data_IF_621630586240
#
_entry.id   IF_621630586240
#
_cell.length_a   1.000
_cell.length_b   1.000
_cell.length_c   1.000
_cell.angle_alpha   90.00
_cell.angle_beta   90.00
_cell.angle_gamma   90.00
#
_symmetry.space_group_name_H-M   'P 1'
#
loop_
_entity.id
_entity.type
_entity.pdbx_description
1 polymer ?
#
# COMPACT_ATOMS: atom_id res chain seq x y z
N UNK A 1 60.53 -11.51 29.16
CA UNK A 1 60.38 -12.50 30.35
C UNK A 1 58.87 -12.74 30.65
N UNK A 2 58.34 -13.98 30.15
CA UNK A 2 57.26 -14.60 30.95
C UNK A 2 55.89 -14.00 30.40
N UNK A 3 55.10 -14.49 30.25
CA UNK A 3 54.66 -16.20 29.68
C UNK A 3 53.15 -16.38 29.34
N UNK A 4 53.17 -16.86 28.30
CA UNK A 4 51.29 -17.19 27.41
C UNK A 4 50.83 -18.11 28.81
N UNK A 5 49.77 -18.67 28.70
CA UNK A 5 49.24 -19.53 28.08
C UNK A 5 47.97 -19.49 27.17
N UNK A 6 47.82 -19.78 26.59
CA UNK A 6 46.89 -20.22 24.83
C UNK A 6 45.28 -21.26 26.04
N UNK A 7 44.32 -20.89 25.01
CA UNK A 7 43.48 -22.13 25.44
C UNK A 7 42.49 -21.77 24.03
N UNK A 8 42.01 -23.32 23.68
CA UNK A 8 41.92 -23.77 22.84
C UNK A 8 40.36 -23.49 22.40
N UNK A 9 39.64 -23.11 21.31
CA UNK A 9 38.32 -23.55 21.46
C UNK A 9 37.88 -24.70 21.58
N UNK A 10 36.72 -25.45 21.97
CA UNK A 10 36.28 -26.41 22.20
C UNK A 10 34.67 -26.12 21.01
N UNK A 11 34.94 -27.20 20.18
CA UNK A 11 34.14 -27.75 19.06
C UNK A 11 32.73 -28.07 20.01
N UNK A 12 31.56 -28.13 19.52
CA UNK A 12 30.44 -28.10 20.26
C UNK A 12 29.46 -28.70 18.69
N UNK A 13 29.41 -30.27 17.74
CA UNK A 13 28.34 -30.42 16.68
C UNK A 13 26.95 -30.58 16.84
N UNK A 14 26.52 -30.05 16.26
CA UNK A 14 24.71 -30.08 16.67
C UNK A 14 24.11 -31.38 15.81
N UNK A 15 24.36 -32.03 16.28
CA UNK A 15 23.03 -33.48 15.41
C UNK A 15 22.55 -34.16 16.52
N UNK A 16 21.13 -33.68 16.43
CA UNK A 16 20.26 -34.58 17.31
C UNK A 16 18.81 -34.16 17.03
N UNK A 17 18.49 -34.97 15.79
CA UNK A 17 16.57 -34.70 15.43
C UNK A 17 16.23 -35.73 16.32
N UNK A 18 15.29 -35.16 16.78
CA UNK A 18 14.22 -35.57 17.32
C UNK A 18 12.76 -35.29 16.79
N UNK A 19 11.97 -35.81 15.85
CA UNK A 19 11.16 -36.25 15.49
C UNK A 19 9.95 -36.43 16.98
N UNK A 20 9.13 -35.15 16.89
CA UNK A 20 7.95 -35.12 17.69
C UNK A 20 6.69 -35.26 17.26
N UNK A 21 6.02 -36.75 16.98
CA UNK A 21 4.88 -37.16 16.96
C UNK A 21 3.62 -35.84 16.76
N UNK A 22 2.75 -36.17 15.86
CA UNK A 22 1.15 -35.41 16.35
C UNK A 22 0.33 -35.80 17.03
N UNK A 23 0.18 -35.43 18.22
CA UNK A 23 -1.11 -36.18 18.53
C UNK A 23 -2.17 -35.72 18.01
N UNK A 24 -2.98 -36.29 18.34
CA UNK A 24 -4.71 -36.15 17.83
C UNK A 24 -5.44 -35.42 18.48
N UNK A 25 -6.02 -33.96 18.48
CA UNK A 25 -7.37 -33.58 19.38
C UNK A 25 -8.67 -33.82 19.37
N UNK A 26 -9.13 -33.51 20.48
CA UNK A 26 -10.11 -33.92 21.23
C UNK A 26 -11.12 -34.08 20.38
N UNK A 27 -12.26 -35.17 20.04
CA UNK A 27 -13.40 -35.20 19.28
C UNK A 27 -14.67 -35.10 19.91
N UNK A 28 -15.45 -33.96 19.10
CA UNK A 28 -16.59 -33.45 19.87
C UNK A 28 -17.79 -34.34 20.68
N UNK A 29 -18.04 -34.01 21.62
CA UNK A 29 -18.91 -34.80 22.66
C UNK A 29 -20.15 -34.30 21.92
N UNK A 30 -20.92 -35.09 21.37
CA UNK A 30 -22.55 -35.29 21.16
C UNK A 30 -23.15 -34.78 22.54
N UNK A 31 -23.73 -34.28 22.48
CA UNK A 31 -25.17 -33.91 23.51
C UNK A 31 -26.33 -34.94 23.56
N UNK A 32 -27.07 -35.04 25.06
CA UNK A 32 -28.06 -36.12 24.60
C UNK A 32 -29.34 -35.51 24.33
N UNK A 33 -30.08 -36.37 23.43
CA UNK A 33 -31.18 -35.89 23.04
C UNK A 33 -32.00 -36.02 24.15
N UNK A 34 -33.37 -34.78 24.46
CA UNK A 34 -34.54 -34.93 25.66
C UNK A 34 -35.47 -36.44 25.37
N UNK A 35 -35.22 -37.14 26.32
CA UNK A 35 -36.45 -38.10 26.38
C UNK A 35 -38.22 -37.71 26.35
N UNK A 36 -38.71 -38.29 25.60
CA UNK A 36 -40.00 -38.21 25.85
C UNK A 36 -41.22 -39.05 26.98
N UNK A 37 -40.94 -37.76 27.65
CA UNK A 37 -42.42 -38.03 28.69
C UNK A 37 -43.94 -37.96 28.20
N UNK A 38 -44.61 -38.98 28.48
CA UNK A 38 -45.89 -39.12 27.88
C UNK A 38 -46.76 -38.85 28.76
N UNK A 39 -47.87 -37.50 28.35
CA UNK A 39 -48.77 -37.42 29.69
C UNK A 39 -49.97 -37.69 28.95
N UNK A 40 -50.81 -38.90 29.02
CA UNK A 40 -52.28 -38.86 28.61
C UNK A 40 -53.34 -38.18 28.85
N UNK A 41 -54.43 -37.31 28.40
CA UNK A 41 -55.15 -36.59 28.97
C UNK A 41 -56.18 -35.73 27.70
N UNK A 42 -57.69 -36.24 27.77
CA UNK A 42 -58.31 -35.76 27.56
C UNK A 42 -58.64 -34.55 25.87
N UNK A 43 -59.47 -35.26 25.38
CA UNK A 43 -59.80 -34.18 24.36
C UNK A 43 -60.56 -32.96 23.89
N UNK A 44 -60.69 -32.21 23.42
CA UNK A 44 -61.24 -31.35 22.94
C UNK A 44 -60.92 -31.60 21.12
N UNK A 45 -61.51 -31.71 20.31
CA UNK A 45 -61.43 -31.47 18.76
C UNK A 45 -61.45 -29.92 18.20
N UNK A 46 -60.32 -29.52 18.36
CA UNK A 46 -60.34 -28.22 17.99
C UNK A 46 -59.33 -28.09 16.14
N UNK A 47 -60.40 -28.15 15.34
CA UNK A 47 -60.33 -27.51 13.69
C UNK A 47 -58.93 -27.49 13.32
N UNK A 48 -58.37 -27.88 12.76
CA UNK A 48 -57.28 -26.92 12.37
C UNK A 48 -57.57 -26.17 10.97
N UNK A 49 -56.48 -24.88 11.07
CA UNK A 49 -56.91 -24.05 10.26
C UNK A 49 -56.82 -24.47 9.01
N UNK A 50 -57.59 -24.57 8.19
CA UNK A 50 -57.09 -24.49 6.59
C UNK A 50 -56.64 -23.80 6.11
N UNK A 51 -55.48 -24.20 5.78
CA UNK A 51 -53.90 -23.22 5.17
C UNK A 51 -54.74 -23.52 3.91
N UNK A 52 -55.01 -22.40 3.49
CA UNK A 52 -55.58 -21.91 1.92
C UNK A 52 -53.74 -21.96 1.56
N UNK A 53 -53.96 -22.80 0.35
CA UNK A 53 -52.70 -22.97 -0.73
C UNK A 53 -53.17 -22.21 -1.82
N UNK A 54 -52.78 -20.85 -1.46
CA UNK A 54 -52.78 -19.48 -2.21
C UNK A 54 -51.44 -20.51 -3.82
N UNK A 55 -52.43 -20.11 -4.80
CA UNK A 55 -51.40 -20.92 -5.83
C UNK A 55 -50.48 -19.77 -5.95
N UNK A 56 -49.10 -20.59 -6.08
CA UNK A 56 -47.91 -19.28 -6.68
C UNK A 56 -48.07 -19.74 -7.68
N UNK A 57 -48.26 -18.13 -8.37
CA UNK A 57 -47.68 -17.56 -9.61
C UNK A 57 -46.44 -18.21 -9.57
N UNK A 58 -46.48 -19.52 -10.73
CA UNK A 58 -45.17 -19.17 -11.37
C UNK A 58 -44.83 -18.46 -12.12
N UNK A 59 -43.98 -17.49 -11.55
CA UNK A 59 -43.10 -16.13 -12.12
C UNK A 59 -42.78 -16.60 -13.49
N UNK A 60 -43.58 -16.52 -14.39
CA UNK A 60 -42.85 -16.80 -15.70
C UNK A 60 -41.74 -15.92 -16.24
N UNK A 61 -40.32 -17.12 -16.26
CA UNK A 61 -38.80 -16.23 -16.22
C UNK A 61 -38.75 -15.30 -17.76
N UNK A 62 -38.94 -14.36 -17.60
CA UNK A 62 -38.32 -13.47 -18.66
C UNK A 62 -36.97 -13.36 -18.97
N UNK A 63 -36.72 -13.35 -19.98
CA UNK A 63 -35.17 -13.03 -20.42
C UNK A 63 -34.96 -11.82 -20.07
N UNK A 64 -33.52 -12.07 -19.19
CA UNK A 64 -32.63 -10.67 -18.94
C UNK A 64 -32.78 -9.58 -19.62
N UNK A 65 -32.87 -8.55 -19.62
CA UNK A 65 -32.89 -7.52 -20.24
C UNK A 65 -32.17 -6.12 -19.75
N UNK A 66 -31.12 -6.70 -20.06
CA UNK A 66 -30.04 -5.07 -19.56
C UNK A 66 -30.60 -3.87 -19.10
N UNK A 67 -31.54 -3.77 -20.31
CA UNK A 67 -32.28 -2.10 -20.22
C UNK A 67 -33.33 -2.20 -19.49
N UNK A 68 -34.03 -3.26 -19.26
CA UNK A 68 -35.34 -3.15 -18.19
C UNK A 68 -34.65 -3.73 -16.68
N UNK A 69 -33.47 -3.62 -16.57
CA UNK A 69 -33.30 -4.35 -15.55
C UNK A 69 -34.08 -3.04 -14.38
N UNK A 70 -34.75 -3.40 -13.80
CA UNK A 70 -35.83 -2.80 -12.50
C UNK A 70 -35.72 -3.26 -11.44
N UNK A 71 -35.16 -4.90 -10.77
CA UNK A 71 -35.34 -5.77 -10.03
C UNK A 71 -34.49 -5.25 -8.66
N UNK A 72 -35.12 -5.89 -7.66
CA UNK A 72 -34.44 -4.56 -6.44
C UNK A 72 -33.18 -5.00 -5.99
N UNK A 73 -32.49 -5.92 -6.55
CA UNK A 73 -30.91 -6.56 -6.62
C UNK A 73 -30.53 -5.99 -7.59
N UNK A 74 -31.00 -5.60 -8.76
CA UNK A 74 -30.38 -4.73 -9.95
C UNK A 74 -29.45 -3.18 -9.18
N UNK A 75 -30.88 -2.67 -8.31
CA UNK A 75 -30.84 -1.28 -8.14
C UNK A 75 -29.80 -1.61 -6.64
N UNK A 76 -30.11 -2.63 -5.82
CA UNK A 76 -29.03 -2.54 -4.97
C UNK A 76 -27.38 -2.74 -5.13
N UNK A 77 -27.31 -3.67 -6.44
CA UNK A 77 -25.98 -4.00 -6.88
C UNK A 77 -25.23 -1.99 -7.63
N UNK A 78 -26.43 -1.82 -8.15
CA UNK A 78 -25.90 -0.48 -8.51
C UNK A 78 -25.43 0.69 -7.50
N UNK A 79 -26.72 0.60 -6.74
CA UNK A 79 -26.36 1.70 -5.48
C UNK A 79 -24.99 1.31 -5.02
N UNK A 80 -24.76 0.12 -4.29
CA UNK A 80 -23.51 -0.14 -3.56
C UNK A 80 -22.09 0.05 -4.41
N UNK A 81 -22.46 -0.31 -5.58
CA UNK A 81 -21.18 -0.16 -6.82
C UNK A 81 -20.82 1.29 -6.73
N UNK A 82 -22.19 2.22 -6.73
CA UNK A 82 -21.80 3.80 -6.87
C UNK A 82 -20.88 4.16 -5.99
N UNK A 83 -21.44 3.68 -4.35
CA UNK A 83 -20.81 4.18 -2.93
C UNK A 83 -19.26 3.37 -2.99
N UNK A 84 -19.32 2.35 -3.62
CA UNK A 84 -17.85 1.71 -3.06
C UNK A 84 -17.27 2.15 -4.26
N UNK A 85 -17.28 2.95 -5.18
CA UNK A 85 -16.58 3.42 -6.44
C UNK A 85 -16.07 4.99 -5.74
N UNK A 86 -17.37 5.38 -5.23
CA UNK A 86 -17.12 7.31 -4.48
C UNK A 86 -16.20 6.70 -3.46
N UNK A 87 -15.83 5.56 -2.52
CA UNK A 87 -15.42 5.42 -1.32
C UNK A 87 -14.25 5.22 -1.81
N UNK A 88 -13.67 4.21 -3.04
CA UNK A 88 -12.48 3.90 -3.61
C UNK A 88 -11.87 5.54 -4.29
N UNK A 89 -12.53 6.38 -4.84
CA UNK A 89 -11.91 7.69 -5.69
C UNK A 89 -11.62 8.49 -4.05
N UNK A 90 -12.37 8.82 -3.11
CA UNK A 90 -12.42 9.97 -1.98
C UNK A 90 -11.35 9.82 -1.27
N UNK A 91 -11.34 8.18 -0.87
CA UNK A 91 -11.12 7.42 0.46
C UNK A 91 -9.74 6.60 1.01
N UNK A 92 -9.44 6.20 -0.84
CA UNK A 92 -8.65 5.46 -1.12
C UNK A 92 -7.66 5.51 -1.61
N UNK A 93 -7.49 5.65 -2.99
CA UNK A 93 -6.96 5.51 -4.00
C UNK A 93 -6.21 7.15 -4.31
N UNK A 94 -6.72 8.05 -4.45
CA UNK A 94 -6.58 9.60 -4.62
C UNK A 94 -5.92 9.97 -4.06
N UNK A 95 -4.62 11.00 -4.12
CA UNK A 95 -4.02 11.84 -2.59
C UNK A 95 -5.39 12.99 -2.94
N UNK A 96 -5.42 14.18 -1.75
CA UNK A 96 -5.73 14.95 -1.98
C UNK A 96 -4.75 16.02 -2.25
N UNK A 97 -4.96 16.54 -3.01
CA UNK A 97 -4.25 18.22 -3.47
C UNK A 97 -3.30 18.84 -2.43
N UNK A 98 -3.67 19.30 -1.49
CA UNK A 98 -3.39 19.83 -0.58
C UNK A 98 -2.03 18.99 0.29
N UNK A 99 -1.75 17.76 0.64
CA UNK A 99 -0.84 17.33 1.43
C UNK A 99 -0.26 16.43 0.67
N UNK A 100 -0.78 16.63 -1.07
CA UNK A 100 0.07 14.91 -1.40
C UNK A 100 -0.56 13.44 -1.45
N UNK A 101 -1.03 13.53 0.40
CA UNK A 101 -1.22 12.23 0.40
C UNK A 101 -2.38 11.40 0.50
N UNK A 102 -2.39 10.15 0.06
CA UNK A 102 -3.56 9.04 0.41
C UNK A 102 -4.02 9.27 1.97
N UNK A 103 -5.11 8.78 2.38
CA UNK A 103 -6.07 8.31 3.47
C UNK A 103 -4.70 7.67 4.34
N UNK A 104 -4.45 6.48 3.67
CA UNK A 104 -3.52 5.63 5.37
C UNK A 104 -2.39 6.26 5.03
N UNK A 105 -1.68 7.09 4.16
CA UNK A 105 -0.49 7.71 4.31
C UNK A 105 -0.50 8.96 5.54
N UNK A 106 -1.58 9.48 5.47
CA UNK A 106 -2.10 10.95 5.99
C UNK A 106 -2.28 10.08 7.85
N UNK A 107 -3.07 9.12 7.76
CA UNK A 107 -3.00 8.49 9.06
C UNK A 107 -1.69 8.18 9.70
N UNK A 108 -1.05 7.29 8.98
CA UNK A 108 0.42 7.07 9.01
C UNK A 108 1.30 8.67 9.95
N UNK A 109 1.03 9.34 8.67
CA UNK A 109 1.63 10.44 9.22
C UNK A 109 1.19 10.94 10.80
N UNK A 110 0.05 11.14 11.03
CA UNK A 110 -0.46 11.30 12.10
C UNK A 110 -0.51 10.61 13.15
N UNK A 111 -0.25 9.07 12.77
CA UNK A 111 0.21 8.42 13.86
C UNK A 111 1.26 8.73 14.45
N UNK A 112 2.32 8.74 13.27
CA UNK A 112 3.95 9.53 13.89
C UNK A 112 4.02 10.36 14.40
N UNK A 113 3.20 11.60 14.39
CA UNK A 113 2.97 12.35 15.08
C UNK A 113 2.92 12.22 16.46
N UNK A 114 1.50 11.72 17.12
CA UNK A 114 1.32 11.56 18.21
C UNK A 114 1.78 10.61 18.82
N UNK A 115 2.95 10.19 18.33
CA UNK A 115 4.26 9.42 19.11
C UNK A 115 5.52 10.11 19.25
N UNK A 116 5.69 10.90 18.40
CA UNK A 116 6.94 11.61 18.01
C UNK A 116 7.34 11.98 19.12
N UNK A 117 8.90 11.01 19.88
CA UNK A 117 9.48 11.50 20.76
C UNK A 117 11.14 12.10 20.33
N UNK A 118 11.46 12.44 19.05
CA UNK A 118 12.14 12.32 18.56
C UNK A 118 13.06 11.56 17.95
N UNK A 119 12.92 10.16 19.10
CA UNK A 119 13.63 9.01 18.60
C UNK A 119 12.86 7.49 17.75
N UNK A 120 13.89 6.72 17.40
CA UNK A 120 13.10 5.60 16.27
C UNK A 120 12.11 5.07 16.71
N UNK A 121 10.68 4.61 16.54
CA UNK A 121 9.82 3.99 16.59
C UNK A 121 10.12 2.56 15.76
N UNK A 122 9.38 1.54 16.55
CA UNK A 122 9.11 0.52 15.85
C UNK A 122 8.24 0.14 14.97
N UNK A 123 8.69 -0.21 13.31
CA UNK A 123 7.20 0.42 12.15
C UNK A 123 5.82 -0.62 13.18
N UNK A 124 6.32 -1.74 13.53
CA UNK A 124 4.71 -2.53 13.77
C UNK A 124 4.41 -2.05 14.95
N UNK A 125 5.08 -1.02 16.17
CA UNK A 125 4.27 -0.36 17.01
C UNK A 125 3.24 1.38 15.97
N UNK A 126 4.03 1.78 15.00
CA UNK A 126 3.40 2.95 14.74
C UNK A 126 2.40 2.03 13.26
N UNK A 127 2.11 0.76 12.98
CA UNK A 127 1.20 0.62 12.35
C UNK A 127 0.47 -0.12 13.06
N UNK A 128 0.10 -0.82 14.44
CA UNK A 128 -0.99 -0.92 15.40
C UNK A 128 -1.33 -0.20 15.70
N UNK A 129 -0.74 1.33 15.86
CA UNK A 129 -1.22 2.51 16.09
C UNK A 129 -2.26 3.21 15.23
N UNK A 130 -1.86 3.35 14.46
CA UNK A 130 -2.49 3.45 12.75
C UNK A 130 -4.16 2.96 12.62
N UNK A 131 -4.16 1.99 13.32
CA UNK A 131 -5.10 0.56 12.82
C UNK A 131 -6.36 1.57 13.86
N UNK A 132 -5.76 2.10 15.02
CA UNK A 132 -7.42 3.08 15.26
C UNK A 132 -7.73 4.21 14.32
N UNK A 133 -7.62 4.95 13.11
CA UNK A 133 -7.70 5.31 12.52
C UNK A 133 -7.70 4.79 11.34
N UNK A 134 -7.48 3.99 10.72
CA UNK A 134 -7.37 3.01 9.71
C UNK A 134 -7.76 1.71 9.37
N UNK A 135 -9.15 1.64 8.96
CA UNK A 135 -10.04 0.06 9.96
C UNK A 135 -9.39 -1.42 8.58
N UNK A 136 -8.61 -1.22 8.48
CA UNK A 136 -8.15 -2.03 7.29
C UNK A 136 -7.12 -3.45 7.74
N UNK A 137 -6.02 -4.02 6.97
CA UNK A 137 -5.22 -5.11 7.62
C UNK A 137 -3.87 -4.11 7.74
N UNK A 138 -2.90 -4.52 8.76
CA UNK A 138 -1.93 -4.15 8.89
C UNK A 138 -0.66 -4.03 7.73
N UNK A 139 -0.68 -5.15 7.20
CA UNK A 139 -0.10 -5.05 5.66
C UNK A 139 -0.16 -4.37 5.08
N UNK A 140 -1.35 -3.38 4.80
CA UNK A 140 -1.19 -2.82 3.98
C UNK A 140 -0.92 -1.28 4.63
N UNK A 141 -0.96 -0.79 5.86
CA UNK A 141 -0.34 -0.02 6.71
C UNK A 141 1.40 0.38 6.44
N UNK A 142 1.88 -1.03 6.60
CA UNK A 142 3.30 -1.49 6.51
C UNK A 142 3.78 -1.59 5.13
N UNK A 143 2.99 -1.56 3.71
CA UNK A 143 3.59 -1.38 3.26
C UNK A 143 3.55 -0.20 2.61
N UNK A 144 2.71 1.00 3.23
CA UNK A 144 1.88 2.09 2.64
C UNK A 144 3.40 3.03 3.48
N UNK A 145 4.12 2.61 4.45
CA UNK A 145 4.74 3.18 5.28
C UNK A 145 5.67 3.20 5.04
N UNK A 146 6.25 1.48 4.66
CA UNK A 146 7.65 1.66 3.69
C UNK A 146 7.49 2.40 2.07
N UNK A 147 6.64 2.78 1.52
CA UNK A 147 6.82 3.71 0.58
C UNK A 147 6.78 5.04 0.86
N UNK A 148 6.24 5.31 2.18
CA UNK A 148 6.98 6.65 2.34
C UNK A 148 8.02 7.11 2.88
N UNK A 149 8.95 5.88 3.39
CA UNK A 149 10.41 5.61 3.97
C UNK A 149 10.93 6.01 3.06
N UNK A 150 10.96 4.62 1.57
CA UNK A 150 11.52 5.11 0.55
C UNK A 150 11.37 6.34 -0.31
N UNK A 151 10.77 7.20 -0.01
CA UNK A 151 10.58 8.96 -0.83
C UNK A 151 11.25 10.05 0.12
N UNK A 152 11.63 9.23 1.41
CA UNK A 152 12.67 10.06 1.98
C UNK A 152 12.74 11.59 1.98
N UNK A 153 11.48 11.65 2.24
CA UNK A 153 11.36 13.38 2.52
C UNK A 153 10.60 12.99 3.87
N UNK A 154 9.42 12.90 3.95
CA UNK A 154 9.03 12.76 5.92
C UNK A 154 9.26 11.78 7.00
N UNK A 155 9.41 10.79 6.71
CA UNK A 155 10.01 9.80 7.23
C UNK A 155 11.56 9.38 7.16
N UNK A 156 12.40 8.97 8.08
CA UNK A 156 13.52 8.30 8.21
C UNK A 156 13.37 7.18 8.42
N UNK A 157 13.97 5.89 8.03
CA UNK A 157 13.91 4.59 8.39
C UNK A 157 15.34 4.21 9.03
N UNK A 158 15.39 3.38 9.70
CA UNK A 158 16.36 2.53 10.45
C UNK A 158 16.08 1.25 10.65
N UNK A 159 17.03 0.43 9.05
CA UNK A 159 16.80 -1.02 8.85
C UNK A 159 16.72 -1.39 7.41
N UNK A 160 16.44 -2.43 7.21
CA UNK A 160 16.39 -2.56 5.48
C UNK A 160 14.88 -2.18 5.25
N UNK A 161 14.55 -1.31 4.74
CA UNK A 161 13.21 -0.96 4.02
C UNK A 161 13.10 -1.44 2.82
N UNK A 162 13.78 -2.43 2.06
CA UNK A 162 14.50 -2.77 0.86
C UNK A 162 14.68 -1.65 0.20
N UNK A 163 14.76 -1.89 -1.26
CA UNK A 163 15.69 -1.17 -2.05
C UNK A 163 14.98 -1.19 -3.51
N UNK A 164 14.69 -0.33 -4.23
CA UNK A 164 13.69 0.30 -5.13
C UNK A 164 14.75 -0.04 -6.35
N UNK A 165 15.87 0.20 -6.35
CA UNK A 165 16.98 -0.18 -7.33
C UNK A 165 16.92 -1.98 -7.76
N UNK A 166 17.44 -2.09 -6.61
CA UNK A 166 17.91 -3.67 -6.98
C UNK A 166 16.28 -4.73 -7.03
N UNK A 167 15.50 -4.58 -6.35
CA UNK A 167 14.03 -5.10 -6.03
C UNK A 167 14.11 -5.41 -5.06
N UNK A 168 14.81 -5.46 -3.80
CA UNK A 168 14.59 -6.48 -2.58
C UNK A 168 13.28 -5.96 -1.91
N UNK A 169 12.59 -6.69 -1.25
CA UNK A 169 11.72 -6.05 -0.47
C UNK A 169 11.96 -5.66 1.02
N UNK A 170 11.24 -5.15 1.37
CA UNK A 170 11.30 -4.43 3.10
C UNK A 170 11.62 -5.94 3.88
N UNK A 171 12.42 -5.91 5.57
CA UNK A 171 12.32 -6.57 6.44
C UNK A 171 11.07 -6.20 7.14
N UNK A 172 10.32 -7.52 7.82
CA UNK A 172 9.49 -7.74 8.62
C UNK A 172 9.04 -5.91 9.23
N UNK A 173 7.87 -5.53 10.18
CA UNK A 173 8.31 -4.59 10.35
C UNK A 173 8.64 -4.51 12.18
N UNK A 174 8.31 -5.63 12.47
CA UNK A 174 8.86 -5.61 13.93
C UNK A 174 10.60 -5.60 14.01
N UNK A 175 11.16 -5.45 12.85
CA UNK A 175 13.20 -5.44 12.89
C UNK A 175 13.00 -4.08 12.46
N UNK A 176 12.49 -3.38 11.75
CA UNK A 176 12.66 -1.59 11.02
C UNK A 176 12.62 -1.02 11.98
N UNK A 177 13.19 0.23 11.83
CA UNK A 177 12.15 1.54 13.06
C UNK A 177 12.01 2.79 11.75
N UNK A 178 11.34 3.50 12.45
CA UNK A 178 10.90 4.47 11.76
C UNK A 178 11.15 6.27 12.36
N UNK A 179 11.40 6.78 11.94
CA UNK A 179 10.24 8.71 12.83
C UNK A 179 10.55 10.21 11.69
N UNK A 180 9.87 10.41 12.42
CA UNK A 180 9.27 12.02 11.79
C UNK A 180 10.62 12.48 10.79
N UNK A 181 10.97 13.64 9.98
CA UNK A 181 11.72 13.91 9.40
C UNK A 181 11.96 15.53 10.04
N UNK A 182 12.69 16.14 10.02
CA UNK A 182 12.26 17.54 10.72
C UNK A 182 11.88 17.87 9.34
N UNK A 183 12.09 18.21 8.34
CA UNK A 183 10.71 18.80 7.59
C UNK A 183 9.25 18.35 7.61
N UNK A 184 9.43 17.18 7.72
CA UNK A 184 8.06 16.71 8.18
C UNK A 184 7.53 17.04 9.58
N UNK A 185 8.24 17.22 10.71
CA UNK A 185 7.64 17.80 11.96
C UNK A 185 7.42 19.38 11.68
N UNK A 186 8.19 20.16 10.87
CA UNK A 186 8.32 21.87 10.71
C UNK A 186 7.06 21.93 9.29
N UNK A 187 7.38 21.45 8.48
CA UNK A 187 5.88 21.98 7.58
C UNK A 187 4.71 21.20 7.04
N UNK A 188 4.55 20.03 8.25
CA UNK A 188 3.08 19.47 8.26
C UNK A 188 1.95 19.14 9.08
N UNK A 189 2.52 19.59 9.94
CA UNK A 189 1.67 19.46 11.75
C UNK A 189 2.14 21.03 12.09
N UNK A 190 0.37 22.03 11.66
CA UNK A 190 0.18 23.11 12.00
C UNK A 190 -1.78 23.01 12.83
N UNK A 191 -1.35 23.07 14.05
CA UNK A 191 -2.90 23.14 14.66
C UNK A 191 -3.36 24.09 14.90
N UNK A 192 -3.23 24.96 14.11
CA UNK A 192 -3.96 26.30 13.78
C UNK A 192 -5.03 26.26 12.54
N UNK A 193 -4.29 25.41 11.26
CA UNK A 193 -5.04 25.40 10.28
C UNK A 193 -5.70 24.28 9.71
N UNK A 194 -4.88 22.75 10.98
CA UNK A 194 -5.47 21.63 10.65
C UNK A 194 -6.92 21.45 11.14
N UNK A 195 -7.81 20.89 10.13
CA UNK A 195 -9.14 20.57 10.80
C UNK A 195 -9.16 19.00 10.77
N UNK A 196 -9.41 18.42 12.05
CA UNK A 196 -9.78 17.76 12.53
C UNK A 196 -11.77 17.14 12.62
N UNK A 197 -11.31 15.61 12.15
CA UNK A 197 -12.84 15.37 12.22
C UNK A 197 -12.53 13.99 13.03
N UNK A 198 -13.61 13.00 13.58
CA UNK A 198 -13.99 12.03 13.75
C UNK A 198 -13.20 11.08 13.26
N UNK A 199 -12.29 10.00 13.91
CA UNK A 199 -11.98 8.79 13.03
C UNK A 199 -13.30 7.76 13.25
N UNK A 200 -13.47 6.60 12.23
CA UNK A 200 -14.20 5.68 11.76
C UNK A 200 -14.97 5.56 12.71
N UNK A 201 -14.43 5.25 13.83
CA UNK A 201 -15.47 4.75 15.51
C UNK A 201 -15.80 5.88 16.50
N UNK A 202 -15.35 7.26 15.67
CA UNK A 202 -15.76 8.12 16.43
C UNK A 202 -14.92 8.10 17.96
N UNK A 203 -14.30 7.59 17.99
CA UNK A 203 -13.18 7.61 19.54
C UNK A 203 -12.16 8.63 19.48
N UNK A 204 -11.59 8.91 18.12
CA UNK A 204 -10.44 9.33 18.23
C UNK A 204 -10.76 10.99 17.53
N UNK A 205 -9.79 11.68 16.91
CA UNK A 205 -9.88 12.69 15.96
C UNK A 205 -8.93 12.38 14.95
N UNK A 206 -8.72 12.49 13.61
CA UNK A 206 -7.87 12.47 12.57
C UNK A 206 -7.85 13.76 12.01
N UNK A 207 -7.02 14.34 11.11
CA UNK A 207 -7.17 15.37 9.99
C UNK A 207 -7.51 15.24 8.54
N UNK A 208 -8.69 15.95 8.43
CA UNK A 208 -8.77 15.96 6.82
C UNK A 208 -7.89 16.03 5.86
N UNK A 209 -6.63 17.05 6.17
CA UNK A 209 -5.79 17.37 5.10
C UNK A 209 -4.35 18.04 6.28
N UNK A 210 -3.41 17.45 6.03
CA UNK A 210 -2.24 18.38 6.61
C UNK A 210 -1.97 19.19 5.87
N UNK A 211 -2.05 20.50 5.82
CA UNK A 211 -2.39 21.56 4.94
C UNK A 211 -0.31 22.23 4.62
N UNK A 212 0.48 22.19 3.85
CA UNK A 212 1.51 21.87 3.98
C UNK A 212 1.92 23.03 2.65
N UNK A 213 3.02 23.98 2.65
CA UNK A 213 3.52 24.98 2.20
C UNK A 213 4.18 24.79 0.82
N UNK A 214 4.94 23.18 1.04
CA UNK A 214 5.34 22.76 0.05
C UNK A 214 4.68 22.15 -1.26
N UNK A 215 5.15 22.02 -2.09
CA UNK A 215 4.25 20.85 -2.85
C UNK A 215 4.51 19.74 -2.83
N UNK A 216 3.84 19.10 -1.76
CA UNK A 216 4.38 17.06 -1.90
C UNK A 216 3.48 16.76 -2.96
N UNK A 217 2.55 16.96 -3.18
CA UNK A 217 2.21 15.94 -4.32
C UNK A 217 2.89 15.73 -5.33
N UNK A 218 3.45 16.79 -6.27
CA UNK A 218 4.84 16.47 -6.73
C UNK A 218 6.20 16.07 -6.62
N UNK A 219 6.17 16.68 -5.45
CA UNK A 219 7.36 16.06 -4.96
C UNK A 219 7.73 14.66 -4.85
N UNK A 220 6.47 14.06 -4.23
CA UNK A 220 6.83 12.20 -3.84
C UNK A 220 5.84 11.90 -4.75
N UNK A 221 5.36 12.42 -5.99
CA UNK A 221 4.99 11.66 -6.87
C UNK A 221 3.65 10.55 -6.16
N UNK A 222 3.19 10.23 -6.99
CA UNK A 222 2.03 9.03 -7.05
C UNK A 222 1.11 8.20 -7.80
N UNK A 223 0.67 7.16 -7.70
CA UNK A 223 0.18 6.47 -8.70
C UNK A 223 -0.99 6.09 -7.69
N UNK A 224 -2.18 5.96 -8.47
CA UNK A 224 -3.94 6.10 -7.57
C UNK A 224 -4.66 4.98 -8.77
N UNK A 225 -5.17 4.15 -8.74
CA UNK A 225 -5.96 3.47 -9.52
C UNK A 225 -6.92 2.64 -8.62
N UNK A 226 -8.32 3.51 -9.40
CA UNK A 226 -9.80 3.77 -8.72
C UNK A 226 -10.89 2.87 -9.15
N UNK A 227 -12.02 2.99 -9.06
CA UNK A 227 -13.03 2.59 -10.06
C UNK A 227 -13.05 3.49 -11.17
N UNK A 228 -13.19 3.11 -12.40
CA UNK A 228 -13.40 4.34 -13.25
C UNK A 228 -12.79 5.39 -13.72
N UNK A 229 -11.24 5.64 -12.76
CA UNK A 229 -10.57 6.45 -12.64
C UNK A 229 -8.93 6.42 -12.00
N UNK A 230 -8.40 6.73 -12.54
CA UNK A 230 -6.75 6.65 -12.21
C UNK A 230 -5.73 8.03 -12.88
N UNK A 231 -5.01 7.95 -11.68
CA UNK A 231 -4.26 9.12 -11.76
C UNK A 231 -2.61 8.67 -11.48
N UNK A 232 -1.97 9.42 -11.78
CA UNK A 232 -0.37 9.30 -12.46
C UNK A 232 0.45 10.55 -12.12
N UNK A 233 1.11 11.00 -10.94
CA UNK A 233 1.61 12.00 -10.55
C UNK A 233 2.88 11.69 -10.99
N UNK A 234 4.21 12.10 -11.48
CA UNK A 234 5.60 12.02 -11.64
C UNK A 234 6.03 12.52 -10.40
N UNK A 235 7.14 11.75 -9.96
CA UNK A 235 8.21 13.00 -9.12
C UNK A 235 8.85 13.83 -9.77
N UNK A 236 8.99 15.08 -8.96
CA UNK A 236 9.84 16.18 -9.39
C UNK A 236 11.13 16.35 -8.51
N UNK A 237 12.16 17.00 -8.56
CA UNK A 237 13.04 17.96 -8.25
C UNK A 237 12.86 18.73 -7.17
N UNK A 238 13.12 18.56 -5.91
CA UNK A 238 12.62 19.35 -4.78
C UNK A 238 13.14 21.07 -5.34
N UNK A 239 14.38 20.88 -5.51
CA UNK A 239 15.06 22.46 -5.27
C UNK A 239 13.88 22.93 -6.45
N UNK A 240 13.37 22.49 -7.70
CA UNK A 240 13.21 23.00 -8.70
C UNK A 240 12.02 23.31 -8.65
N UNK A 241 11.62 22.67 -8.19
CA UNK A 241 9.58 23.25 -7.08
C UNK A 241 9.96 24.14 -6.43
N UNK A 242 10.87 24.15 -5.49
CA UNK A 242 10.85 25.46 -5.13
C UNK A 242 11.13 26.72 -5.63
N UNK A 243 12.14 26.59 -6.47
CA UNK A 243 12.10 27.39 -7.68
C UNK A 243 11.01 28.22 -8.28
N UNK A 244 10.48 27.02 -8.75
CA UNK A 244 8.99 27.31 -9.84
C UNK A 244 8.14 28.36 -8.79
N UNK A 245 8.03 27.82 -7.74
CA UNK A 245 7.30 28.15 -6.41
C UNK A 245 7.66 30.03 -6.10
N UNK A 246 8.73 30.18 -5.92
CA UNK A 246 9.37 31.46 -6.14
C UNK A 246 8.96 32.41 -7.85
N UNK A 247 9.36 31.58 -9.14
CA UNK A 247 9.04 32.44 -10.30
C UNK A 247 7.52 33.08 -9.72
N UNK A 248 6.28 31.80 -9.60
CA UNK A 248 5.25 31.92 -9.87
C UNK A 248 5.01 33.37 -8.81
N UNK A 249 5.54 33.33 -7.31
CA UNK A 249 5.20 34.54 -6.85
C UNK A 249 5.76 35.53 -7.16
N UNK A 250 6.93 35.72 -7.83
CA UNK A 250 7.19 37.07 -8.96
C UNK A 250 7.07 37.16 -10.14
N UNK A 251 5.32 36.25 -10.48
CA UNK A 251 5.05 36.22 -12.05
C UNK A 251 5.97 35.98 -12.85
N UNK A 252 7.00 35.40 -12.99
CA UNK A 252 7.60 34.63 -13.69
C UNK A 252 7.56 33.31 -14.35
N UNK A 253 7.69 32.91 -15.57
CA UNK A 253 7.70 31.82 -15.99
C UNK A 253 8.50 30.68 -15.50
N UNK A 254 8.27 29.61 -15.33
CA UNK A 254 8.83 28.62 -15.32
C UNK A 254 8.44 27.10 -15.77
N UNK A 255 9.23 26.50 -15.76
CA UNK A 255 9.01 25.04 -16.15
C UNK A 255 9.88 24.00 -15.54
N UNK A 256 8.66 23.64 -14.95
CA UNK A 256 9.41 21.93 -14.41
C UNK A 256 9.19 20.45 -14.93
N UNK A 257 9.89 19.89 -14.95
CA UNK A 257 9.87 17.87 -15.25
C UNK A 257 10.35 16.98 -14.59
N UNK A 258 9.25 16.08 -14.99
CA UNK A 258 9.65 14.97 -13.82
C UNK A 258 10.73 14.67 -13.35
N UNK A 259 11.94 14.22 -12.06
CA UNK A 259 12.64 14.05 -11.91
C UNK A 259 12.41 12.89 -11.31
N UNK A 260 13.65 11.42 -11.42
CA UNK A 260 13.26 9.83 -10.86
C UNK A 260 14.53 9.97 -9.89
N UNK A 261 14.42 8.99 -9.03
CA UNK A 261 15.62 8.78 -7.90
C UNK A 261 16.54 7.49 -8.71
N UNK A 262 15.92 6.89 -9.64
CA UNK A 262 16.64 5.36 -10.30
C UNK A 262 17.55 6.02 -11.91
N UNK A 263 17.15 7.74 -11.74
CA UNK A 263 18.08 8.45 -13.12
C UNK A 263 17.56 8.10 -14.60
N UNK A 264 18.15 7.60 -15.44
CA UNK A 264 17.98 7.62 -16.93
C UNK A 264 18.04 8.88 -17.98
N UNK A 265 17.48 8.29 -18.76
CA UNK A 265 17.69 9.76 -20.25
C UNK A 265 16.19 9.65 -20.33
N UNK A 266 15.96 10.98 -19.80
CA UNK A 266 14.52 11.33 -20.54
C UNK A 266 13.79 12.02 -21.61
N UNK A 267 12.82 11.61 -22.09
CA UNK A 267 12.21 12.38 -23.62
C UNK A 267 11.27 12.98 -22.28
N UNK A 268 10.67 14.27 -22.40
CA UNK A 268 9.75 14.81 -22.12
C UNK A 268 9.01 15.71 -22.77
N UNK A 269 9.52 15.79 -24.33
CA UNK A 269 8.79 16.42 -25.60
C UNK A 269 7.39 16.29 -25.12
N UNK A 270 6.53 15.50 -25.02
CA UNK A 270 5.57 14.82 -25.18
C UNK A 270 4.50 14.82 -23.72
N UNK A 271 5.67 15.72 -22.46
CA UNK A 271 4.91 15.60 -21.34
C UNK A 271 3.75 16.90 -21.07
N UNK A 272 3.65 17.74 -21.53
CA UNK A 272 2.09 19.01 -21.86
C UNK A 272 1.65 19.16 -20.50
N UNK A 273 3.08 19.13 -19.12
CA UNK A 273 2.49 19.68 -18.02
C UNK A 273 1.91 18.39 -17.50
N UNK A 274 2.18 17.03 -17.72
CA UNK A 274 1.16 16.17 -16.69
C UNK A 274 0.37 15.81 -18.06
N UNK A 275 -0.31 16.52 -18.49
CA UNK A 275 -1.11 15.81 -19.75
C UNK A 275 -0.91 15.05 -21.11
N UNK A 276 0.02 14.79 -20.96
CA UNK A 276 1.03 13.96 -21.97
C UNK A 276 1.95 12.55 -21.40
N UNK A 277 2.89 12.22 -22.07
CA UNK A 277 4.09 11.52 -21.57
C UNK A 277 4.88 11.25 -21.61
N UNK A 278 5.87 10.65 -21.06
CA UNK A 278 7.18 11.03 -20.90
C UNK A 278 7.93 9.70 -21.23
N UNK A 279 9.35 9.37 -21.96
CA UNK A 279 9.76 8.03 -22.46
C UNK A 279 11.16 8.09 -21.60
N UNK A 280 11.36 7.33 -20.15
CA UNK A 280 12.58 7.13 -19.91
C UNK A 280 13.37 6.07 -20.39
N UNK A 281 14.90 6.35 -20.22
CA UNK A 281 15.86 5.10 -21.13
C UNK A 281 16.73 4.87 -19.96
N UNK A 282 17.29 3.80 -20.21
CA UNK A 282 18.55 3.11 -19.64
C UNK A 282 19.67 4.22 -19.73
N UNK A 283 20.90 4.35 -18.94
CA UNK A 283 21.35 5.45 -19.60
C UNK A 283 22.82 4.00 -19.53
N UNK A 284 23.12 3.56 -20.63
CA UNK A 284 23.96 3.05 -20.85
C UNK A 284 25.79 3.85 -21.31
N UNK A 285 26.56 2.78 -20.98
CA UNK A 285 27.63 3.22 -21.30
C UNK A 285 28.54 2.42 -22.05
N UNK A 286 29.20 2.28 -23.24
CA UNK A 286 29.96 1.35 -23.90
C UNK A 286 31.49 1.38 -23.31
N UNK A 287 31.95 0.54 -22.11
CA UNK A 287 32.89 0.15 -22.24
C UNK A 287 34.32 -0.28 -22.80
N UNK A 288 33.86 -1.43 -23.73
CA UNK A 288 34.36 -1.79 -25.05
C UNK A 288 34.22 -2.52 -25.90
N UNK A 289 34.57 -3.22 -27.13
CA UNK A 289 33.59 -3.31 -28.07
C UNK A 289 32.83 -5.26 -27.58
N UNK A 290 33.07 -5.33 -26.44
CA UNK A 290 32.51 -6.59 -26.00
C UNK A 290 31.60 -6.20 -24.68
N UNK A 291 31.69 -5.29 -23.90
CA UNK A 291 30.87 -5.13 -23.08
C UNK A 291 30.61 -3.48 -22.73
N UNK A 292 29.24 -3.90 -22.22
CA UNK A 292 28.08 -2.90 -22.30
C UNK A 292 27.86 -2.72 -20.58
N UNK A 293 27.94 -1.41 -20.05
CA UNK A 293 27.56 -0.56 -18.79
C UNK A 293 26.76 -0.11 -18.99
N UNK A 294 25.23 -0.82 -17.85
CA UNK A 294 23.89 0.04 -17.61
C UNK A 294 23.97 0.92 -16.46
N UNK A 295 24.54 1.81 -16.27
CA UNK A 295 24.63 2.81 -15.11
C UNK A 295 23.45 3.46 -14.33
N UNK A 296 22.17 3.49 -15.11
CA UNK A 296 21.31 3.79 -14.44
C UNK A 296 19.94 3.57 -15.14
N UNK A 297 18.81 3.15 -14.36
CA UNK A 297 17.44 2.33 -15.15
C UNK A 297 16.18 3.15 -14.91
N UNK A 298 15.36 2.94 -15.78
CA UNK A 298 14.16 3.84 -15.78
C UNK A 298 13.53 3.62 -14.26
N UNK A 299 12.44 3.99 -14.41
CA UNK A 299 11.67 4.02 -12.84
C UNK A 299 11.07 3.30 -13.15
N UNK A 300 10.78 2.20 -12.02
CA UNK A 300 9.87 1.05 -12.34
C UNK A 300 10.33 -0.42 -12.72
N UNK A 301 11.81 -0.09 -13.15
CA UNK A 301 12.27 -1.27 -13.41
C UNK A 301 13.87 -1.78 -12.32
N UNK A 302 13.54 -2.43 -11.40
CA UNK A 302 14.82 -3.17 -10.74
C UNK A 302 16.07 -3.84 -11.55
N UNK A 303 17.25 -4.49 -10.93
CA UNK A 303 18.42 -4.82 -11.49
C UNK A 303 17.86 -6.24 -11.88
N UNK A 304 17.17 -6.83 -10.90
CA UNK A 304 16.62 -8.31 -11.23
C UNK A 304 15.81 -7.96 -12.09
N UNK A 305 15.15 -7.55 -12.40
CA UNK A 305 13.73 -7.17 -13.74
C UNK A 305 14.41 -7.09 -14.59
N UNK A 306 15.23 -6.65 -14.96
CA UNK A 306 16.70 -6.27 -16.40
C UNK A 306 16.86 -7.38 -16.67
N UNK A 307 17.59 -8.42 -15.47
CA UNK A 307 18.22 -9.16 -15.94
C UNK A 307 17.57 -10.27 -16.15
N UNK A 308 16.33 -10.34 -15.43
CA UNK A 308 15.55 -11.31 -16.22
C UNK A 308 15.00 -11.02 -17.22
N UNK A 309 14.81 -9.81 -17.56
CA UNK A 309 14.14 -9.36 -18.78
C UNK A 309 15.73 -9.87 -20.17
N UNK A 310 16.70 -9.35 -19.60
CA UNK A 310 17.65 -9.91 -20.68
C UNK A 310 18.21 -11.31 -20.97
N UNK A 311 18.34 -12.06 -20.39
CA UNK A 311 17.92 -13.54 -19.82
C UNK A 311 17.17 -13.92 -20.68
N UNK A 312 15.65 -13.63 -20.35
CA UNK A 312 14.80 -13.95 -21.13
C UNK A 312 14.91 -13.66 -23.25
N UNK A 313 15.06 -12.51 -23.38
CA UNK A 313 15.81 -12.15 -24.87
C UNK A 313 17.15 -13.03 -25.21
N UNK A 314 17.87 -13.25 -24.66
CA UNK A 314 18.87 -14.36 -24.59
C UNK A 314 18.16 -15.41 -25.39
N UNK A 315 17.83 -16.15 -24.17
CA UNK A 315 16.64 -17.90 -24.27
C UNK A 315 15.88 -17.63 -26.12
N UNK A 316 15.89 -16.31 -25.76
CA UNK A 316 14.58 -16.08 -27.24
C UNK A 316 15.59 -15.91 -28.70
N UNK A 317 16.73 -15.93 -28.39
CA UNK A 317 17.71 -15.80 -29.44
C UNK A 317 17.58 -13.85 -29.76
N UNK A 318 17.36 -13.03 -29.36
CA UNK A 318 16.73 -11.55 -29.97
C UNK A 318 18.04 -11.02 -29.16
N UNK A 319 18.88 -11.62 -28.31
CA UNK A 319 20.46 -11.26 -27.93
C UNK A 319 21.35 -12.00 -27.69
N UNK A 320 22.52 -11.39 -27.91
CA UNK A 320 23.84 -12.82 -28.21
C UNK A 320 24.57 -12.13 -26.47
N UNK A 321 24.33 -12.65 -25.49
CA UNK A 321 25.08 -12.25 -23.90
C UNK A 321 25.72 -13.43 -23.68
N UNK A 322 26.86 -12.94 -22.99
CA UNK A 322 27.66 -14.71 -22.76
C UNK A 322 28.13 -14.01 -21.16
N UNK A 323 27.72 -13.37 -20.75
CA UNK A 323 27.63 -13.25 -19.39
C UNK A 323 26.96 -11.83 -18.64
N UNK A 324 26.34 -11.86 -17.38
CA UNK A 324 25.91 -10.54 -16.95
C UNK A 324 26.27 -10.55 -15.18
N UNK A 325 26.83 -9.67 -14.79
CA UNK A 325 27.52 -8.90 -13.64
C UNK A 325 27.26 -8.42 -13.12
#
# INVERSE_FOLDING_TARGET
MADKPDKKPTNHDPSANESRSREPGPEGRSGPSPESTGVTGGGEEASAPHVRTEEVETLVHKPFNPAEATGALHRRVDGNFLDYASYVIRDRAIPALADGLKPVQRRIMWSLHEKDDGRFIKVANIVGYCMQYHPHGDASIGDALVVLVNKRYLIEGQGNFGNAFTGDAAAAPRYIECRLTELARTELFNDEITELVPSYDGRNKEPVVLPCRLPLLLMLGTEGIAVGLSSRILPHNFPELIQAQIAILKDKPFKVLPDFITGGLMDARDYKDGQGSVRVRAKIKIKDESTVVIKEIPPGCSSESLIASIEDATRKGKLKVKSLN
#
